data_IF_313680890047
#
_entry.id   IF_313680890047
#
_cell.length_a   1.000
_cell.length_b   1.000
_cell.length_c   1.000
_cell.angle_alpha   90.00
_cell.angle_beta   90.00
_cell.angle_gamma   90.00
#
_symmetry.space_group_name_H-M   'P 1'
#
loop_
_entity.id
_entity.type
_entity.pdbx_description
1 polymer ?
#
# COMPACT_ATOMS: atom_id res chain seq x y z
N UNK A 1 -17.92 -3.70 -30.09
CA UNK A 1 -17.45 -5.15 -30.88
C UNK A 1 -16.42 -5.95 -29.89
N UNK A 2 -17.14 -6.90 -29.80
CA UNK A 2 -16.24 -7.76 -29.09
C UNK A 2 -15.43 -8.75 -29.67
N UNK A 3 -14.21 -9.22 -29.46
CA UNK A 3 -13.55 -10.14 -29.80
C UNK A 3 -13.94 -11.41 -29.47
N UNK A 4 -13.64 -12.32 -30.46
CA UNK A 4 -14.60 -13.73 -30.00
C UNK A 4 -13.86 -14.22 -29.03
N UNK A 5 -14.39 -15.27 -28.38
CA UNK A 5 -14.02 -15.94 -26.98
C UNK A 5 -13.35 -17.48 -27.18
N UNK A 6 -12.79 -18.16 -26.30
CA UNK A 6 -12.28 -19.32 -25.48
C UNK A 6 -12.34 -19.21 -24.48
N UNK A 7 -12.43 -20.32 -23.48
CA UNK A 7 -11.93 -20.41 -22.05
C UNK A 7 -11.09 -20.78 -21.47
N UNK A 8 -10.82 -21.17 -20.16
CA UNK A 8 -11.04 -22.02 -19.26
C UNK A 8 -10.21 -21.59 -17.74
N UNK A 9 -11.04 -22.22 -16.49
CA UNK A 9 -10.58 -22.16 -15.21
C UNK A 9 -9.45 -23.19 -14.79
N UNK A 10 -8.83 -23.21 -13.29
CA UNK A 10 -9.39 -23.86 -12.31
C UNK A 10 -7.95 -23.02 -11.38
N UNK A 11 -8.26 -22.90 -9.59
CA UNK A 11 -8.08 -23.74 -8.42
C UNK A 11 -6.39 -23.99 -8.28
N UNK A 12 -6.55 -24.34 -6.79
CA UNK A 12 -6.82 -24.39 -5.53
C UNK A 12 -6.17 -23.84 -4.17
N UNK A 13 -6.51 -24.37 -3.03
CA UNK A 13 -5.40 -23.68 -2.38
C UNK A 13 -4.59 -24.08 -1.15
N UNK A 14 -4.05 -23.90 0.18
CA UNK A 14 -3.76 -25.42 1.25
C UNK A 14 -3.07 -24.68 2.19
N UNK A 15 -4.27 -24.59 3.48
CA UNK A 15 -4.05 -24.06 4.93
C UNK A 15 -2.77 -25.12 5.62
N UNK A 16 -2.13 -24.85 6.11
CA UNK A 16 -1.96 -25.37 7.52
C UNK A 16 -1.47 -23.82 9.03
N UNK A 17 -1.67 -25.46 9.82
CA UNK A 17 -1.76 -25.06 11.98
C UNK A 17 -0.59 -25.03 12.32
N UNK A 18 -0.72 -23.94 13.55
CA UNK A 18 -0.75 -24.08 14.57
C UNK A 18 0.49 -24.79 15.55
N UNK A 19 1.17 -24.67 16.56
CA UNK A 19 0.94 -23.30 17.95
C UNK A 19 1.98 -23.59 18.19
N UNK A 20 2.42 -22.30 19.42
CA UNK A 20 2.65 -22.57 21.00
C UNK A 20 2.80 -21.16 21.59
N UNK A 21 1.63 -21.64 23.03
CA UNK A 21 2.10 -20.70 24.19
C UNK A 21 1.08 -19.45 24.24
N UNK A 22 0.15 -19.12 24.31
CA UNK A 22 -0.60 -17.61 24.82
C UNK A 22 -0.82 -17.37 26.03
N UNK A 23 0.34 -16.66 26.40
CA UNK A 23 -0.22 -15.11 26.95
C UNK A 23 0.02 -14.29 26.47
N UNK A 24 -1.10 -14.00 25.22
CA UNK A 24 -1.50 -13.15 24.41
C UNK A 24 -0.70 -12.00 24.60
N UNK A 25 0.41 -11.60 24.73
CA UNK A 25 0.76 -9.85 24.62
C UNK A 25 -0.43 -9.11 24.43
N UNK A 26 -1.38 -8.32 24.76
CA UNK A 26 -2.33 -7.41 24.43
C UNK A 26 -1.87 -5.99 24.57
N UNK A 27 -1.92 -5.22 23.11
CA UNK A 27 -1.25 -4.22 23.63
C UNK A 27 -2.31 -2.75 23.48
N UNK A 28 -2.15 -2.06 24.11
CA UNK A 28 -3.03 -0.72 24.57
C UNK A 28 -3.27 -0.30 23.48
N UNK A 29 -4.13 0.10 22.76
CA UNK A 29 -4.48 1.14 21.89
C UNK A 29 -3.67 2.48 22.16
N UNK A 30 -2.99 3.36 21.16
CA UNK A 30 -2.80 4.65 20.83
C UNK A 30 -3.53 5.65 21.69
N UNK A 31 -4.93 5.55 21.37
CA UNK A 31 -5.89 6.22 21.55
C UNK A 31 -6.36 6.83 23.42
N UNK A 32 -5.46 6.14 23.98
CA UNK A 32 -5.16 6.15 25.11
C UNK A 32 -4.36 7.01 25.68
N UNK A 33 -3.42 7.47 24.88
CA UNK A 33 -2.45 8.63 25.46
C UNK A 33 -2.60 9.58 24.68
N UNK A 34 -2.42 11.00 25.92
CA UNK A 34 -2.48 11.89 25.49
C UNK A 34 -1.56 12.98 24.00
N UNK A 35 -1.75 13.75 23.96
CA UNK A 35 -1.10 14.79 22.84
C UNK A 35 0.07 14.65 23.42
N UNK A 36 0.65 15.10 24.20
CA UNK A 36 2.05 15.99 24.96
C UNK A 36 3.07 15.46 23.63
N UNK A 37 3.63 16.57 23.29
CA UNK A 37 5.06 16.00 22.19
C UNK A 37 6.00 16.24 22.84
N UNK A 38 6.88 15.26 22.80
CA UNK A 38 7.97 14.39 23.81
C UNK A 38 8.63 13.41 23.20
N UNK A 39 9.25 13.99 22.24
CA UNK A 39 9.99 12.99 20.66
C UNK A 39 10.58 12.40 21.47
N UNK A 40 10.91 10.98 21.36
CA UNK A 40 11.75 9.41 21.58
C UNK A 40 12.31 8.94 20.66
N UNK A 41 13.56 8.73 20.73
CA UNK A 41 14.05 7.86 19.45
C UNK A 41 14.18 6.54 19.91
N UNK A 42 13.83 5.52 18.88
CA UNK A 42 13.80 3.94 19.29
C UNK A 42 15.32 3.53 18.55
N UNK A 43 15.70 2.18 19.20
CA UNK A 43 16.55 1.17 18.67
C UNK A 43 16.67 1.20 16.92
N UNK A 44 15.46 1.40 16.11
CA UNK A 44 15.07 1.26 14.73
C UNK A 44 15.46 2.39 13.77
N UNK A 45 16.21 3.52 14.93
CA UNK A 45 15.66 5.24 14.61
C UNK A 45 14.54 5.60 13.77
N UNK A 46 13.39 4.94 14.40
CA UNK A 46 11.86 5.72 14.36
C UNK A 46 11.61 6.89 15.45
N UNK A 47 10.82 7.94 15.07
CA UNK A 47 10.41 8.49 16.18
C UNK A 47 9.27 8.34 16.68
N UNK A 48 8.79 8.63 18.03
CA UNK A 48 7.66 8.52 18.90
C UNK A 48 6.95 10.05 18.76
N UNK A 49 6.27 10.00 19.38
CA UNK A 49 5.36 11.25 20.00
C UNK A 49 5.57 11.57 20.81
N UNK A 50 5.88 10.94 22.13
CA UNK A 50 5.92 10.57 23.44
C UNK A 50 6.50 8.96 23.94
N UNK A 51 6.70 8.68 25.06
CA UNK A 51 6.47 8.07 25.63
C UNK A 51 5.45 6.67 25.59
N UNK A 52 4.15 7.80 25.41
CA UNK A 52 3.09 6.52 25.86
C UNK A 52 3.16 5.76 24.19
N UNK A 53 3.28 6.75 23.29
CA UNK A 53 3.51 5.94 21.69
C UNK A 53 4.63 4.76 21.72
N UNK A 54 5.75 4.90 22.22
CA UNK A 54 6.54 3.95 22.01
C UNK A 54 6.28 3.24 23.06
N UNK A 55 5.72 3.17 24.41
CA UNK A 55 5.68 1.63 24.75
C UNK A 55 4.41 1.09 24.25
N UNK A 56 3.81 1.59 23.21
CA UNK A 56 2.60 0.67 22.28
C UNK A 56 3.74 0.04 21.15
N UNK A 57 4.75 0.43 20.79
CA UNK A 57 5.55 0.28 19.82
C UNK A 57 6.21 -0.65 20.18
N UNK A 58 6.39 -0.68 21.70
CA UNK A 58 7.78 -1.98 21.89
C UNK A 58 6.92 -3.03 22.26
N UNK A 59 5.66 -3.29 22.77
CA UNK A 59 4.75 -4.15 22.77
C UNK A 59 4.15 -4.83 21.81
N UNK A 60 3.93 -4.25 20.58
CA UNK A 60 4.32 -4.53 19.14
C UNK A 60 5.16 -5.08 17.97
N UNK A 61 6.15 -4.43 19.01
CA UNK A 61 7.41 -5.25 18.52
C UNK A 61 7.43 -6.65 19.13
N UNK A 62 7.04 -6.73 20.74
CA UNK A 62 7.29 -7.91 21.35
C UNK A 62 6.50 -8.81 21.18
N UNK A 63 5.21 -8.65 20.21
CA UNK A 63 4.47 -9.88 19.57
C UNK A 63 4.87 -10.52 18.85
N UNK A 64 6.28 -9.65 18.11
CA UNK A 64 6.59 -10.03 16.61
C UNK A 64 7.74 -10.81 17.26
N UNK A 65 8.46 -10.85 18.61
CA UNK A 65 9.60 -11.36 18.65
C UNK A 65 10.58 -10.70 18.82
N UNK A 66 10.66 -9.44 18.58
CA UNK A 66 11.53 -8.22 18.15
C UNK A 66 11.59 -7.36 19.76
N UNK A 67 12.65 -6.55 20.09
CA UNK A 67 12.90 -5.43 20.66
C UNK A 67 13.27 -4.20 20.47
N UNK A 68 12.60 -3.47 21.26
CA UNK A 68 13.00 -2.19 20.57
C UNK A 68 13.38 -1.02 22.17
N UNK A 69 14.43 -0.60 22.08
CA UNK A 69 15.01 0.00 23.34
C UNK A 69 14.76 1.64 22.82
N UNK A 70 15.24 2.45 23.73
CA UNK A 70 15.63 3.75 23.58
C UNK A 70 16.74 3.91 23.09
N UNK A 71 16.78 4.96 22.18
CA UNK A 71 17.83 5.55 21.00
C UNK A 71 17.97 6.88 21.25
N UNK A 72 19.62 7.22 21.05
CA UNK A 72 20.77 8.80 21.46
C UNK A 72 19.41 9.35 19.83
N UNK A 73 19.25 10.68 20.14
CA UNK A 73 18.03 11.59 19.24
C UNK A 73 19.60 11.35 17.89
N UNK A 74 20.91 11.90 18.28
CA UNK A 74 21.53 11.74 17.48
C UNK A 74 21.38 10.03 15.96
N UNK A 75 21.18 9.17 17.06
CA UNK A 75 20.74 7.98 15.51
C UNK A 75 19.45 8.29 15.43
N UNK A 76 18.05 8.55 15.36
CA UNK A 76 17.04 9.21 14.27
C UNK A 76 17.66 10.30 13.35
N UNK A 77 18.48 11.17 13.51
CA UNK A 77 18.46 12.18 12.91
C UNK A 77 19.81 11.53 11.80
N UNK A 78 20.72 10.87 11.91
CA UNK A 78 21.54 10.34 10.92
C UNK A 78 20.20 9.42 10.00
N UNK A 79 19.66 8.50 10.62
CA UNK A 79 18.68 7.63 9.62
C UNK A 79 17.54 8.09 9.37
N UNK A 80 17.01 8.91 9.45
CA UNK A 80 15.50 9.75 9.09
C UNK A 80 15.84 10.36 8.26
N UNK A 81 16.90 10.78 7.86
CA UNK A 81 17.23 10.88 5.81
C UNK A 81 17.59 9.73 4.89
N UNK A 82 17.25 8.37 5.24
CA UNK A 82 17.30 7.13 4.88
C UNK A 82 15.78 6.98 4.77
N UNK A 83 15.22 7.34 5.26
CA UNK A 83 13.51 7.15 4.78
C UNK A 83 13.82 7.27 3.42
N UNK A 84 13.78 6.24 2.29
CA UNK A 84 13.68 6.66 1.01
C UNK A 84 12.24 7.12 0.93
N UNK A 85 12.48 8.13 -0.42
CA UNK A 85 11.05 9.24 -0.74
C UNK A 85 10.33 8.06 -1.48
N UNK A 86 9.69 7.26 -0.88
CA UNK A 86 8.02 7.23 -1.12
C UNK A 86 7.59 8.38 -1.05
N UNK A 87 7.99 9.35 -2.42
CA UNK A 87 7.01 10.25 -2.58
C UNK A 87 5.45 9.70 -3.36
N UNK A 88 5.10 8.94 -2.78
CA UNK A 88 3.86 8.98 -2.98
C UNK A 88 2.95 9.97 -2.44
N UNK A 89 2.65 10.89 -4.25
CA UNK A 89 1.70 11.59 -4.13
C UNK A 89 0.76 11.80 -3.00
N UNK A 90 0.70 12.16 -1.98
CA UNK A 90 -0.82 11.85 -1.31
C UNK A 90 -1.47 13.30 -1.93
N UNK A 91 -1.66 13.23 -3.34
CA UNK A 91 -3.02 13.85 -4.14
C UNK A 91 -3.72 12.96 -3.12
N UNK A 92 -5.03 13.15 -3.04
CA UNK A 92 -6.00 12.69 -2.63
C UNK A 92 -6.58 12.46 -4.12
N UNK A 93 -5.71 11.24 -4.61
CA UNK A 93 -6.45 10.64 -5.57
C UNK A 93 -6.86 9.59 -4.94
N UNK A 94 -8.34 10.46 -5.14
CA UNK A 94 -9.81 10.04 -5.06
C UNK A 94 -9.85 8.61 -5.76
N UNK A 95 -10.10 7.49 -4.95
CA UNK A 95 -10.37 5.80 -5.78
C UNK A 95 -11.07 6.55 -6.88
N UNK A 96 -11.49 7.25 -7.74
CA UNK A 96 -11.89 7.66 -8.89
C UNK A 96 -11.20 7.39 -10.20
N UNK A 97 -10.80 5.83 -10.60
CA UNK A 97 -10.70 5.44 -11.89
C UNK A 97 -11.01 6.43 -13.55
N UNK A 98 -11.44 7.30 -13.04
CA UNK A 98 -12.08 8.31 -14.42
C UNK A 98 -11.16 9.45 -14.43
N UNK A 99 -10.38 9.36 -15.53
CA UNK A 99 -9.52 10.95 -15.44
C UNK A 99 -10.05 11.47 -16.94
N UNK A 100 -10.29 12.71 -16.97
CA UNK A 100 -11.19 13.83 -17.96
C UNK A 100 -9.76 13.49 -19.49
N UNK A 101 -9.91 13.02 -20.03
CA UNK A 101 -9.80 12.85 -21.54
C UNK A 101 -9.76 14.31 -22.33
N UNK A 102 -8.85 14.50 -23.17
CA UNK A 102 -8.78 15.52 -23.65
C UNK A 102 -9.78 15.45 -24.92
N UNK A 103 -10.62 16.53 -25.29
CA UNK A 103 -11.25 15.94 -26.94
C UNK A 103 -11.02 15.96 -27.73
N UNK A 104 -9.47 17.04 -28.20
CA UNK A 104 -8.80 16.33 -29.32
C UNK A 104 -7.56 15.21 -29.50
N UNK A 105 -7.87 14.08 -28.64
CA UNK A 105 -7.15 12.88 -28.57
C UNK A 105 -7.51 12.69 -30.09
N UNK A 106 -5.97 12.11 -30.47
CA UNK A 106 -6.02 11.04 -32.00
C UNK A 106 -6.43 9.73 -31.64
N UNK A 107 -7.14 9.55 -32.80
CA UNK A 107 -7.58 8.13 -32.79
C UNK A 107 -6.67 6.74 -33.15
N UNK A 108 -6.44 6.51 -31.55
CA UNK A 108 -5.11 5.09 -31.61
C UNK A 108 -5.80 4.15 -30.92
N UNK A 109 -6.78 3.57 -31.75
CA UNK A 109 -7.30 1.88 -31.35
C UNK A 109 -6.51 1.01 -30.53
N UNK A 110 -6.65 0.93 -29.25
CA UNK A 110 -6.07 -0.24 -28.13
C UNK A 110 -7.19 -1.37 -28.37
N UNK A 111 -6.91 -2.30 -28.39
CA UNK A 111 -7.67 -4.03 -28.47
C UNK A 111 -7.21 -4.59 -27.02
N UNK A 112 -8.06 -4.70 -25.78
CA UNK A 112 -7.40 -5.41 -24.66
C UNK A 112 -8.10 -6.48 -24.22
N UNK A 113 -7.56 -7.34 -23.42
CA UNK A 113 -7.59 -8.97 -22.80
C UNK A 113 -9.27 -9.30 -23.36
N UNK A 114 -10.10 -7.95 -22.90
CA UNK A 114 -11.19 -8.51 -23.06
C UNK A 114 -11.91 -8.04 -23.93
N UNK A 115 -11.21 -8.50 -24.90
CA UNK A 115 -12.10 -7.77 -26.62
C UNK A 115 -12.44 -6.98 -26.96
N UNK A 116 -12.53 -5.64 -26.30
CA UNK A 116 -13.16 -3.95 -26.12
C UNK A 116 -12.06 -3.37 -26.93
N UNK A 117 -12.05 -2.81 -27.84
CA UNK A 117 -11.63 -1.99 -28.26
C UNK A 117 -11.69 -0.56 -27.98
N UNK A 118 -10.57 0.11 -27.21
CA UNK A 118 -10.44 1.61 -26.86
C UNK A 118 -10.32 2.24 -27.58
N UNK A 119 -10.94 3.60 -28.32
CA UNK A 119 -10.57 5.07 -29.34
C UNK A 119 -8.86 5.11 -28.75
N UNK A 120 -8.59 5.10 -28.02
CA UNK A 120 -7.72 6.05 -27.48
C UNK A 120 -6.63 5.63 -26.08
N UNK A 121 -5.77 5.98 -26.19
CA UNK A 121 -4.65 5.53 -24.31
C UNK A 121 -5.42 5.85 -23.16
N UNK A 122 -6.18 7.37 -23.08
CA UNK A 122 -6.50 7.74 -22.30
C UNK A 122 -8.02 6.68 -22.20
N UNK A 123 -8.60 6.34 -22.67
CA UNK A 123 -10.01 5.72 -22.85
C UNK A 123 -9.24 4.40 -21.57
N UNK A 124 -8.51 3.82 -22.66
CA UNK A 124 -8.17 2.39 -21.86
C UNK A 124 -7.61 2.22 -20.77
N UNK A 125 -6.73 3.98 -20.27
CA UNK A 125 -6.01 3.70 -18.96
C UNK A 125 -7.38 3.62 -18.01
N UNK A 126 -8.04 4.56 -18.50
CA UNK A 126 -9.62 4.89 -16.98
C UNK A 126 -10.20 3.41 -16.99
N UNK A 127 -9.89 2.48 -18.47
CA UNK A 127 -10.88 1.40 -18.09
C UNK A 127 -9.83 0.34 -17.15
N UNK A 128 -8.75 0.32 -17.47
CA UNK A 128 -7.53 -0.48 -16.83
C UNK A 128 -7.43 -0.08 -15.67
N UNK A 129 -7.94 0.69 -14.70
CA UNK A 129 -7.96 1.64 -13.65
C UNK A 129 -9.07 0.78 -12.68
N UNK A 130 -9.83 0.95 -13.65
CA UNK A 130 -11.42 0.22 -12.83
C UNK A 130 -11.28 -1.30 -12.51
N UNK A 131 -10.12 -2.16 -13.72
CA UNK A 131 -9.76 -3.24 -14.51
C UNK A 131 -8.72 -3.84 -14.12
N UNK A 132 -7.85 -4.24 -12.64
CA UNK A 132 -6.49 -4.24 -12.98
C UNK A 132 -6.04 -5.70 -13.85
N UNK A 133 -6.96 -6.02 -14.31
CA UNK A 133 -6.61 -7.26 -15.09
C UNK A 133 -6.87 -6.94 -16.27
N UNK A 134 -6.97 -5.85 -16.77
CA UNK A 134 -7.51 -5.56 -18.44
C UNK A 134 -5.67 -4.99 -18.50
N UNK A 135 -5.34 -6.05 -19.62
CA UNK A 135 -4.36 -5.61 -20.52
C UNK A 135 -4.69 -5.43 -21.51
N UNK A 136 -3.62 -4.99 -22.66
CA UNK A 136 -3.23 -4.78 -24.03
C UNK A 136 -3.30 -5.57 -24.79
N UNK A 137 -4.18 -5.89 -25.75
CA UNK A 137 -3.71 -7.12 -26.85
C UNK A 137 -2.35 -6.50 -27.77
N UNK A 138 -3.21 -5.62 -28.49
CA UNK A 138 -2.14 -5.10 -29.59
C UNK A 138 -2.78 -3.49 -29.99
N UNK A 139 -2.37 -2.75 -30.74
CA UNK A 139 -2.53 -1.49 -31.14
C UNK A 139 -2.64 -1.77 -32.02
N UNK A 140 -3.67 -0.92 -32.78
CA UNK A 140 -4.19 -0.45 -34.30
C UNK A 140 -3.49 0.82 -34.90
#
# INVERSE_FOLDING_TARGET
MACNQSSMNAFVNEQNEKPMNNDEIVCLKPRICNNIRQPICDSNGHWHRNQCTFLHAQCIAAQRGQTLSLADEKWCSINDGKKEAKKGQKSNASRHCYRQCSANLTYEPICATTFVTYPNRCLFLNAKCRDKQLEQLYSG
#
